data_IF_672598814752
#
_entry.id   IF_672598814752
#
_cell.length_a   1.000
_cell.length_b   1.000
_cell.length_c   1.000
_cell.angle_alpha   90.00
_cell.angle_beta   90.00
_cell.angle_gamma   90.00
#
_symmetry.space_group_name_H-M   'P 1'
#
loop_
_entity.id
_entity.type
_entity.pdbx_description
1 polymer ?
#
# COMPACT_ATOMS: atom_id res chain seq x y z
N UNK A 1 -17.15 26.83 7.85
CA UNK A 1 -16.92 26.76 6.50
C UNK A 1 -16.32 28.23 6.07
N UNK A 2 -15.26 28.20 5.73
CA UNK A 2 -15.07 29.44 4.55
C UNK A 2 -15.70 30.12 3.84
N UNK A 3 -15.79 31.21 3.45
CA UNK A 3 -16.84 31.74 2.54
C UNK A 3 -16.78 31.11 0.78
N UNK A 4 -15.64 31.18 0.52
CA UNK A 4 -15.28 30.35 -0.86
C UNK A 4 -15.95 29.38 -0.73
N UNK A 5 -15.31 28.18 0.31
CA UNK A 5 -15.89 27.05 0.43
C UNK A 5 -17.53 26.71 0.08
N UNK A 6 -18.20 27.77 1.12
CA UNK A 6 -19.78 27.37 0.88
C UNK A 6 -20.62 28.04 -0.14
N UNK A 7 -19.64 28.83 -1.07
CA UNK A 7 -20.35 29.11 -2.22
C UNK A 7 -20.07 28.27 -3.48
N UNK A 8 -18.56 27.67 -3.41
CA UNK A 8 -18.57 26.16 -4.44
C UNK A 8 -19.55 25.19 -3.93
N UNK A 9 -19.60 24.83 -2.69
CA UNK A 9 -20.82 23.76 -2.29
C UNK A 9 -22.01 23.89 -2.70
N UNK A 10 -22.91 24.95 -2.83
CA UNK A 10 -24.31 25.63 -3.46
C UNK A 10 -24.33 25.16 -4.73
N UNK A 11 -23.14 25.31 -5.78
CA UNK A 11 -23.00 25.69 -6.81
C UNK A 11 -22.71 23.87 -7.47
N UNK A 12 -22.17 22.87 -6.53
CA UNK A 12 -21.28 21.58 -6.95
C UNK A 12 -22.60 20.99 -8.15
N UNK A 13 -24.23 20.94 -7.55
CA UNK A 13 -25.27 20.32 -8.17
C UNK A 13 -25.46 20.92 -9.74
N UNK A 14 -25.23 22.48 -9.49
CA UNK A 14 -25.37 22.75 -10.84
C UNK A 14 -24.30 22.48 -11.64
N UNK A 15 -22.91 22.58 -11.18
CA UNK A 15 -21.75 22.32 -12.33
C UNK A 15 -21.76 20.83 -12.88
N UNK A 16 -22.24 19.59 -11.98
CA UNK A 16 -22.70 18.65 -12.39
C UNK A 16 -23.30 18.59 -13.73
N UNK A 17 -24.50 18.91 -13.63
CA UNK A 17 -25.50 19.27 -14.93
C UNK A 17 -24.91 20.22 -15.80
N UNK A 18 -24.33 21.11 -15.65
CA UNK A 18 -24.13 21.85 -16.92
C UNK A 18 -22.18 22.13 -17.67
N UNK A 19 -21.60 21.44 -16.27
CA UNK A 19 -20.09 21.52 -16.65
C UNK A 19 -19.12 20.38 -16.57
N UNK A 20 -20.22 19.25 -16.66
CA UNK A 20 -19.27 17.54 -16.74
C UNK A 20 -20.38 16.99 -17.32
N UNK A 21 -19.85 15.47 -17.74
CA UNK A 21 -20.81 15.07 -18.65
C UNK A 21 -21.60 14.56 -18.05
N UNK A 22 -23.09 14.14 -18.25
CA UNK A 22 -24.62 13.40 -17.78
C UNK A 22 -23.98 12.68 -17.02
N UNK A 23 -23.05 11.07 -17.17
CA UNK A 23 -22.82 10.31 -16.54
C UNK A 23 -21.49 10.68 -15.40
N UNK A 24 -20.41 11.29 -15.49
CA UNK A 24 -19.26 11.40 -15.13
C UNK A 24 -19.56 12.90 -14.44
N UNK A 25 -19.72 13.12 -12.78
CA UNK A 25 -19.68 14.29 -12.54
C UNK A 25 -18.42 14.84 -11.76
N UNK A 26 -17.17 14.66 -12.66
CA UNK A 26 -16.04 14.77 -12.29
C UNK A 26 -15.23 16.29 -13.15
N UNK A 27 -14.44 17.30 -12.85
CA UNK A 27 -13.74 18.08 -13.56
C UNK A 27 -12.06 17.98 -13.05
N UNK A 28 -11.42 18.43 -14.08
CA UNK A 28 -10.15 18.61 -14.22
C UNK A 28 -10.04 19.85 -13.55
N UNK A 29 -8.65 20.62 -13.22
CA UNK A 29 -8.32 21.21 -12.37
C UNK A 29 -8.67 22.62 -12.91
N UNK A 30 -8.20 22.94 -14.51
CA UNK A 30 -8.67 23.72 -15.37
C UNK A 30 -10.14 24.15 -15.40
N UNK A 31 -11.13 23.10 -16.07
CA UNK A 31 -12.36 23.16 -15.97
C UNK A 31 -12.93 23.84 -14.15
N UNK A 32 -12.33 23.13 -13.88
CA UNK A 32 -12.84 23.73 -11.99
C UNK A 32 -12.12 25.23 -11.54
N UNK A 33 -11.36 25.94 -12.06
CA UNK A 33 -11.11 26.83 -11.92
C UNK A 33 -11.71 27.97 -12.38
N UNK A 34 -12.11 27.40 -13.76
CA UNK A 34 -13.07 28.19 -14.68
C UNK A 34 -14.51 28.41 -13.93
N UNK A 35 -14.70 27.39 -13.52
CA UNK A 35 -16.18 26.87 -12.69
C UNK A 35 -15.87 28.35 -11.11
N UNK A 36 -15.01 28.14 -10.60
CA UNK A 36 -14.68 28.84 -9.57
C UNK A 36 -14.94 30.81 -9.75
N UNK A 37 -14.20 30.82 -11.24
CA UNK A 37 -14.05 32.39 -11.48
C UNK A 37 -15.33 32.85 -11.93
N UNK A 38 -16.43 32.15 -12.13
CA UNK A 38 -17.46 32.55 -11.94
C UNK A 38 -18.51 32.74 -10.86
N UNK A 39 -17.89 32.41 -9.79
CA UNK A 39 -18.42 33.27 -8.28
C UNK A 39 -17.47 34.17 -7.69
N UNK A 40 -16.31 34.04 -8.05
CA UNK A 40 -15.18 34.76 -8.10
C UNK A 40 -14.26 34.82 -8.62
N UNK A 41 -14.10 36.46 -9.93
CA UNK A 41 -13.33 36.48 -10.88
C UNK A 41 -11.75 36.69 -10.31
N UNK A 42 -11.51 36.72 -9.19
CA UNK A 42 -10.58 37.25 -8.55
C UNK A 42 -9.13 36.43 -8.04
N UNK A 43 -10.47 34.87 -7.56
CA UNK A 43 -9.50 34.06 -6.96
C UNK A 43 -8.25 33.97 -7.32
N UNK A 44 -7.09 33.70 -6.33
CA UNK A 44 -6.13 33.35 -5.82
C UNK A 44 -6.16 31.67 -6.47
N UNK A 45 -4.88 31.16 -7.39
CA UNK A 45 -5.33 29.41 -7.31
C UNK A 45 -4.75 28.94 -6.07
N UNK A 46 -3.71 29.28 -5.33
CA UNK A 46 -3.39 28.77 -4.75
C UNK A 46 -4.22 28.68 -3.16
N UNK A 47 -5.34 29.94 -3.16
CA UNK A 47 -6.31 30.24 -2.49
C UNK A 47 -7.29 29.30 -2.45
N UNK A 48 -7.92 29.14 -3.58
CA UNK A 48 -8.63 27.86 -4.29
C UNK A 48 -8.06 26.24 -3.88
N UNK A 49 -6.62 26.24 -3.88
CA UNK A 49 -6.12 24.86 -3.72
C UNK A 49 -6.58 24.51 -2.51
N UNK A 50 -5.94 25.20 -1.42
CA UNK A 50 -6.52 25.08 -0.06
C UNK A 50 -7.85 25.30 0.48
N UNK A 51 -8.57 26.17 -0.42
CA UNK A 51 -10.33 26.04 -0.17
C UNK A 51 -10.36 24.18 -0.53
N UNK A 52 -10.17 23.68 -1.40
CA UNK A 52 -10.38 22.71 -2.01
C UNK A 52 -10.21 21.86 -1.25
N UNK A 53 -8.82 21.31 -0.46
CA UNK A 53 -7.99 20.64 0.30
C UNK A 53 -9.72 20.57 1.30
N UNK A 54 -9.83 21.55 1.84
CA UNK A 54 -10.95 21.99 2.96
C UNK A 54 -11.91 21.34 2.47
N UNK A 55 -12.57 21.43 0.98
CA UNK A 55 -13.65 20.47 1.07
C UNK A 55 -13.88 19.08 0.60
N UNK A 56 -12.56 18.63 0.36
CA UNK A 56 -12.03 17.23 0.14
C UNK A 56 -12.12 16.59 2.09
N UNK A 57 -11.63 17.28 2.93
CA UNK A 57 -11.50 16.54 3.74
C UNK A 57 -12.83 16.90 4.66
N UNK A 58 -13.66 17.53 4.33
CA UNK A 58 -15.43 17.93 4.61
C UNK A 58 -15.81 16.91 4.04
N UNK A 59 -15.41 16.32 2.77
CA UNK A 59 -15.79 15.11 2.11
C UNK A 59 -17.08 15.81 0.72
N UNK A 60 -17.28 17.15 0.95
CA UNK A 60 -17.61 17.90 -0.61
C UNK A 60 -17.71 17.63 -1.36
N UNK A 61 -16.55 17.37 -1.71
CA UNK A 61 -15.66 17.25 -2.77
C UNK A 61 -14.83 15.77 -2.49
N UNK A 62 -14.20 15.03 -3.77
CA UNK A 62 -13.02 14.06 -3.73
C UNK A 62 -11.57 15.11 -5.01
N UNK A 63 -10.91 15.32 -4.14
CA UNK A 63 -10.19 15.82 -4.63
C UNK A 63 -8.24 15.04 -4.18
N UNK A 64 -8.23 14.90 -6.30
CA UNK A 64 -6.62 14.19 -6.15
C UNK A 64 -5.85 14.25 -6.85
N UNK A 65 -4.35 14.61 -6.74
CA UNK A 65 -3.45 15.19 -7.16
C UNK A 65 -2.57 14.02 -8.08
N UNK A 66 -3.09 13.17 -9.53
CA UNK A 66 -2.26 12.49 -10.03
C UNK A 66 -0.55 12.78 -10.35
N UNK A 67 0.36 12.09 -10.51
CA UNK A 67 1.53 12.51 -10.44
C UNK A 67 2.03 12.83 -12.19
N UNK A 68 0.99 12.27 -13.15
CA UNK A 68 1.18 12.52 -14.40
C UNK A 68 0.18 13.34 -15.30
N UNK A 69 -0.83 14.18 -14.64
CA UNK A 69 -1.68 14.30 -14.93
C UNK A 69 -2.65 15.72 -13.63
N UNK A 70 -3.09 16.15 -14.26
CA UNK A 70 -3.87 17.49 -13.78
C UNK A 70 -5.09 17.07 -12.38
N UNK A 71 -5.35 17.69 -11.74
CA UNK A 71 -5.59 17.71 -10.39
C UNK A 71 -7.27 17.18 -11.01
N UNK A 72 -7.83 16.01 -9.97
CA UNK A 72 -9.09 15.52 -10.45
C UNK A 72 -9.64 15.88 -9.41
N UNK A 73 -11.48 16.85 -9.48
CA UNK A 73 -11.82 16.96 -8.79
C UNK A 73 -13.16 15.98 -8.92
N UNK A 74 -13.99 15.41 -8.03
CA UNK A 74 -15.12 14.08 -8.12
C UNK A 74 -16.05 15.38 -7.27
N UNK A 75 -17.20 15.72 -7.89
CA UNK A 75 -18.33 16.76 -7.62
C UNK A 75 -19.04 16.28 -6.69
N UNK A 76 -18.86 14.97 -6.79
CA UNK A 76 -20.51 14.03 -6.20
C UNK A 76 -19.35 12.93 -5.39
N UNK A 77 -19.53 12.97 -4.14
CA UNK A 77 -18.61 11.70 -3.62
C UNK A 77 -19.56 10.71 -3.97
N UNK A 78 -20.68 10.57 -3.42
CA UNK A 78 -21.82 9.46 -3.38
C UNK A 78 -21.71 8.57 -4.43
N UNK A 79 -21.08 9.59 -5.95
CA UNK A 79 -21.39 8.62 -6.68
C UNK A 79 -20.09 7.83 -7.31
N UNK A 80 -18.52 8.63 -7.25
CA UNK A 80 -17.59 7.21 -6.94
C UNK A 80 -17.93 6.13 -5.66
N UNK A 81 -18.56 6.74 -4.93
CA UNK A 81 -18.29 5.20 -3.98
C UNK A 81 -19.55 4.24 -3.87
N UNK A 82 -21.15 4.60 -4.83
CA UNK A 82 -21.86 3.89 -4.87
C UNK A 82 -21.94 3.39 -6.27
N UNK A 83 -21.70 4.11 -7.35
CA UNK A 83 -21.76 3.60 -8.72
C UNK A 83 -20.60 3.54 -9.47
N UNK A 84 -19.24 3.16 -8.89
CA UNK A 84 -17.97 2.80 -8.77
C UNK A 84 -17.30 1.68 -8.40
N UNK A 85 -16.96 2.40 -6.74
CA UNK A 85 -16.35 1.56 -6.10
C UNK A 85 -17.09 0.53 -5.48
N UNK A 86 -18.58 0.43 -5.28
CA UNK A 86 -19.32 -0.13 -4.97
C UNK A 86 -19.34 -1.71 -5.93
N UNK A 87 -20.18 -1.40 -7.29
CA UNK A 87 -20.03 -2.18 -8.15
C UNK A 87 -18.62 -2.90 -8.34
N UNK A 88 -17.48 -1.97 -8.33
CA UNK A 88 -15.91 -2.63 -8.64
C UNK A 88 -15.81 -4.00 -7.44
N UNK A 89 -15.80 -3.42 -6.27
CA UNK A 89 -15.83 -3.89 -5.30
C UNK A 89 -16.47 -5.10 -4.69
N UNK A 90 -17.79 -5.02 -5.27
CA UNK A 90 -18.72 -6.43 -4.85
C UNK A 90 -18.56 -7.80 -5.38
N UNK A 91 -18.95 -8.24 -3.92
CA UNK A 91 -18.27 -9.75 -4.28
C UNK A 91 -19.75 -10.89 -5.06
N UNK A 92 -19.20 -11.87 -5.60
CA UNK A 92 -19.75 -12.36 -6.86
C UNK A 92 -21.23 -12.09 -6.55
N UNK A 93 -21.95 -12.66 -4.98
CA UNK A 93 -22.95 -13.00 -4.73
C UNK A 93 -23.99 -11.37 -4.74
N UNK A 94 -23.56 -10.69 -4.96
CA UNK A 94 -24.27 -9.10 -5.24
C UNK A 94 -24.68 -9.09 -6.31
N UNK A 95 -25.99 -8.71 -6.44
CA UNK A 95 -27.01 -8.90 -7.47
C UNK A 95 -26.87 -7.56 -8.41
N UNK A 96 -25.53 -7.10 -8.91
CA UNK A 96 -25.53 -5.81 -9.59
C UNK A 96 -24.47 -6.23 -10.65
N UNK A 97 -24.67 -5.46 -11.54
CA UNK A 97 -23.47 -5.39 -12.66
C UNK A 97 -22.20 -5.35 -12.05
N UNK A 98 -21.34 -6.10 -12.55
CA UNK A 98 -19.55 -5.82 -11.95
C UNK A 98 -18.72 -6.47 -12.68
N UNK A 99 -17.43 -6.12 -12.81
CA UNK A 99 -16.70 -6.58 -13.20
C UNK A 99 -16.29 -8.26 -13.16
N UNK A 100 -16.16 -8.71 -14.29
CA UNK A 100 -15.96 -10.26 -14.23
C UNK A 100 -14.14 -10.90 -13.84
N UNK A 101 -14.03 -11.54 -13.14
CA UNK A 101 -12.32 -11.96 -13.22
C UNK A 101 -12.26 -13.28 -13.92
N UNK A 102 -11.04 -12.82 -14.75
CA UNK A 102 -10.03 -14.37 -14.92
C UNK A 102 -9.82 -15.21 -14.30
N UNK A 103 -9.63 -16.61 -14.43
CA UNK A 103 -9.04 -17.28 -13.49
C UNK A 103 -7.95 -16.83 -13.10
N UNK A 104 -7.01 -16.09 -13.73
CA UNK A 104 -5.63 -15.77 -12.59
C UNK A 104 -6.06 -14.32 -11.81
N UNK A 105 -7.18 -13.95 -11.49
CA UNK A 105 -8.07 -12.84 -10.73
C UNK A 105 -7.78 -11.63 -11.47
N UNK A 106 -7.54 -11.47 -12.62
CA UNK A 106 -7.31 -9.96 -13.28
C UNK A 106 -8.88 -9.42 -13.77
N UNK A 107 -8.67 -8.26 -14.00
CA UNK A 107 -9.87 -7.63 -14.66
C UNK A 107 -9.71 -7.37 -15.45
N UNK A 108 -9.72 -7.02 -17.23
CA UNK A 108 -9.72 -7.07 -18.24
C UNK A 108 -10.41 -5.25 -18.64
N UNK A 109 -9.60 -4.41 -19.15
CA UNK A 109 -10.34 -3.37 -19.68
C UNK A 109 -11.64 -3.18 -20.20
N UNK A 110 -12.05 -4.49 -21.13
CA UNK A 110 -13.11 -4.83 -21.75
C UNK A 110 -14.45 -4.55 -20.87
N UNK A 111 -14.23 -5.49 -19.62
CA UNK A 111 -14.99 -5.70 -18.30
C UNK A 111 -15.25 -4.14 -17.89
N UNK A 112 -14.23 -3.56 -17.38
CA UNK A 112 -14.46 -1.98 -17.22
C UNK A 112 -15.76 -1.42 -17.98
N UNK A 113 -15.30 -1.33 -19.05
CA UNK A 113 -15.83 -0.68 -20.09
C UNK A 113 -17.50 -1.09 -20.43
N UNK A 114 -17.72 -2.71 -20.10
CA UNK A 114 -18.72 -3.38 -20.31
C UNK A 114 -19.70 -3.30 -19.26
N UNK A 115 -19.40 -2.69 -17.69
CA UNK A 115 -20.19 -2.05 -16.66
C UNK A 115 -20.22 -1.07 -16.62
N UNK A 116 -19.43 0.17 -17.03
CA UNK A 116 -19.22 1.33 -16.18
C UNK A 116 -19.24 2.38 -17.79
N UNK A 117 -19.24 1.94 -18.65
CA UNK A 117 -19.25 2.75 -20.08
C UNK A 117 -20.95 3.72 -20.05
N UNK A 118 -21.81 3.54 -18.96
CA UNK A 118 -23.13 3.66 -18.68
C UNK A 118 -22.84 5.25 -17.78
N UNK A 119 -21.86 4.96 -16.84
CA UNK A 119 -21.23 5.37 -15.24
C UNK A 119 -20.56 6.77 -15.34
N UNK A 120 -19.39 5.86 -16.64
CA UNK A 120 -18.03 6.75 -16.50
C UNK A 120 -17.83 7.56 -17.87
N UNK A 121 -16.84 7.97 -17.79
CA UNK A 121 -15.55 8.09 -19.00
C UNK A 121 -14.68 6.94 -18.47
N UNK A 122 -14.41 6.02 -19.09
CA UNK A 122 -13.44 4.41 -18.31
C UNK A 122 -12.36 5.14 -18.25
N UNK A 123 -11.38 5.97 -19.25
CA UNK A 123 -10.04 6.31 -18.58
C UNK A 123 -10.18 7.07 -17.74
N UNK A 124 -10.85 7.97 -17.32
CA UNK A 124 -10.87 8.57 -16.03
C UNK A 124 -11.14 7.99 -15.03
N UNK A 125 -12.39 7.06 -15.10
CA UNK A 125 -12.34 5.94 -14.16
C UNK A 125 -11.17 4.88 -13.73
N UNK A 126 -10.30 4.43 -14.71
CA UNK A 126 -8.98 3.94 -14.21
C UNK A 126 -8.55 5.02 -14.17
N UNK A 127 -8.03 5.70 -14.17
CA UNK A 127 -7.02 6.77 -14.09
C UNK A 127 -7.39 7.42 -12.16
N UNK A 128 -8.67 7.29 -11.96
CA UNK A 128 -9.31 7.49 -10.37
C UNK A 128 -8.82 6.29 -9.81
N UNK A 129 -9.20 5.11 -9.95
CA UNK A 129 -9.20 3.52 -9.03
C UNK A 129 -7.60 3.49 -9.25
N UNK A 130 -6.49 4.07 -9.77
CA UNK A 130 -4.70 3.84 -9.58
C UNK A 130 -4.76 4.78 -8.61
N UNK A 131 -5.18 5.78 -8.65
CA UNK A 131 -4.77 6.75 -7.75
C UNK A 131 -5.44 6.45 -6.62
N UNK A 132 -6.40 6.29 -6.18
CA UNK A 132 -6.91 5.56 -5.13
C UNK A 132 -6.24 4.32 -4.69
N UNK A 133 -5.26 3.55 -5.04
CA UNK A 133 -4.16 2.68 -4.84
C UNK A 133 -5.39 1.21 -5.21
N UNK A 134 -6.22 1.57 -5.50
CA UNK A 134 -7.36 0.33 -5.68
C UNK A 134 -7.25 -0.87 -6.43
N UNK A 135 -6.26 0.08 -7.76
CA UNK A 135 -5.80 -1.39 -8.64
C UNK A 135 -4.28 -0.85 -9.42
N UNK A 136 -3.46 -1.41 -10.48
CA UNK A 136 -2.26 -1.33 -11.06
C UNK A 136 -2.57 -1.88 -11.97
N UNK A 137 -2.15 -1.56 -13.16
CA UNK A 137 -1.65 -2.05 -14.88
C UNK A 137 -0.43 -2.11 -15.11
N UNK A 138 0.48 -2.65 -15.87
CA UNK A 138 1.25 -2.82 -16.95
C UNK A 138 1.19 -2.91 -18.49
N UNK A 139 0.10 -3.05 -18.32
CA UNK A 139 -0.33 -3.14 -20.09
C UNK A 139 -1.56 -2.20 -20.66
N UNK A 140 -1.90 -1.11 -19.74
CA UNK A 140 -3.16 -1.03 -19.69
C UNK A 140 -4.53 -1.21 -20.21
N UNK A 141 -4.08 -3.19 -20.03
CA UNK A 141 -5.38 -3.74 -20.43
C UNK A 141 -5.80 -4.85 -19.75
N UNK A 142 -5.11 -5.15 -18.33
CA UNK A 142 -5.36 -6.16 -17.78
C UNK A 142 -4.99 -5.21 -16.21
N UNK A 143 -5.83 -5.21 -15.61
CA UNK A 143 -5.96 -4.73 -13.96
C UNK A 143 -5.43 -5.94 -13.30
N UNK A 144 -4.92 -5.27 -12.01
CA UNK A 144 -4.70 -6.09 -10.71
C UNK A 144 -5.91 -5.92 -9.53
N UNK A 145 -6.53 -6.15 -8.63
CA UNK A 145 -7.09 -5.32 -7.61
C UNK A 145 -6.85 -6.04 -6.67
N UNK A 146 -5.62 -5.72 -5.97
CA UNK A 146 -5.58 -6.45 -4.63
C UNK A 146 -6.18 -6.53 -3.64
N UNK A 147 -7.21 -6.14 -2.96
CA UNK A 147 -8.58 -6.28 -2.29
C UNK A 147 -9.53 -7.31 -2.89
N UNK A 148 -9.41 -7.68 -4.11
CA UNK A 148 -9.71 -9.02 -4.75
C UNK A 148 -9.44 -10.40 -4.64
N UNK A 149 -8.48 -10.24 -4.18
CA UNK A 149 -7.15 -11.51 -4.95
C UNK A 149 -8.12 -12.77 -3.64
N UNK A 150 -8.06 -13.98 -4.28
CA UNK A 150 -8.77 -14.70 -3.59
C UNK A 150 -7.62 -16.11 -3.12
N UNK A 151 -6.38 -16.40 -4.34
CA UNK A 151 -5.45 -17.21 -4.13
C UNK A 151 -4.96 -16.49 -2.85
N UNK A 152 -4.38 -17.85 -2.11
CA UNK A 152 -2.85 -17.87 -1.25
C UNK A 152 -1.86 -18.25 -2.08
N UNK A 153 -0.58 -17.79 -1.67
CA UNK A 153 0.57 -18.49 -2.26
C UNK A 153 0.82 -19.66 -2.60
N UNK A 154 1.02 -19.89 -3.87
CA UNK A 154 1.35 -21.66 -4.01
C UNK A 154 2.37 -22.15 -3.14
N UNK A 155 2.58 -23.58 -2.97
CA UNK A 155 3.54 -23.46 -2.44
C UNK A 155 4.69 -23.87 -2.88
N UNK A 156 4.81 -24.03 -4.10
CA UNK A 156 6.30 -24.10 -5.36
C UNK A 156 6.73 -22.50 -5.32
N UNK A 157 6.05 -21.31 -4.96
CA UNK A 157 6.84 -20.26 -5.37
C UNK A 157 7.43 -19.54 -3.76
N UNK A 158 7.57 -20.21 -3.00
CA UNK A 158 8.70 -19.89 -1.55
C UNK A 158 9.38 -21.29 -1.47
N UNK A 159 10.06 -21.61 -1.72
CA UNK A 159 10.59 -23.45 -1.68
C UNK A 159 12.00 -23.55 -0.93
N UNK A 160 12.76 -24.14 -0.33
CA UNK A 160 13.88 -24.14 0.29
C UNK A 160 15.01 -24.16 -0.87
N UNK A 161 16.27 -22.89 -0.71
CA UNK A 161 17.32 -23.61 -1.95
C UNK A 161 18.03 -24.41 -1.31
N UNK A 162 18.77 -25.43 -2.13
CA UNK A 162 19.81 -26.02 -1.97
C UNK A 162 21.00 -25.28 -1.84
N UNK A 163 21.46 -24.15 -2.30
CA UNK A 163 22.69 -23.41 -2.00
C UNK A 163 23.50 -23.39 -0.88
N UNK A 164 24.48 -23.67 -0.95
CA UNK A 164 24.92 -23.70 0.54
C UNK A 164 25.47 -22.23 1.06
N UNK A 165 25.52 -21.38 0.27
CA UNK A 165 25.64 -19.74 0.49
C UNK A 165 24.56 -19.39 0.89
N UNK A 166 23.44 -19.74 0.89
CA UNK A 166 21.89 -18.67 0.98
C UNK A 166 21.68 -17.95 2.03
N UNK A 167 21.54 -16.94 2.42
CA UNK A 167 21.32 -16.00 3.64
C UNK A 167 19.84 -16.24 3.17
N UNK A 168 19.19 -15.55 4.77
CA UNK A 168 18.03 -15.27 4.80
C UNK A 168 17.91 -14.30 6.14
N UNK A 169 17.55 -13.12 5.52
CA UNK A 169 16.94 -11.79 6.52
C UNK A 169 15.39 -11.29 6.54
N UNK A 170 15.20 -11.14 7.68
CA UNK A 170 13.83 -10.98 7.64
C UNK A 170 13.20 -9.58 8.80
N UNK A 171 12.26 -8.92 8.66
CA UNK A 171 12.13 -8.11 9.53
C UNK A 171 10.40 -7.82 9.91
N UNK A 172 9.94 -7.88 11.37
CA UNK A 172 8.25 -7.81 10.97
C UNK A 172 7.93 -6.51 11.38
N UNK A 173 6.80 -5.95 10.56
CA UNK A 173 6.25 -4.71 11.45
C UNK A 173 4.86 -5.13 12.33
N UNK A 174 4.64 -5.23 13.65
CA UNK A 174 3.44 -5.45 14.07
C UNK A 174 2.78 -4.40 15.08
N UNK A 175 1.42 -4.32 14.72
CA UNK A 175 0.64 -3.50 15.62
C UNK A 175 0.92 -3.96 17.13
N UNK A 176 1.53 -2.18 18.11
CA UNK A 176 1.89 -2.49 19.70
C UNK A 176 0.97 -2.67 20.41
N UNK A 177 -0.34 -2.33 20.25
CA UNK A 177 -1.77 -3.39 20.83
C UNK A 177 -1.80 -4.18 20.27
N UNK A 178 -2.73 -5.23 21.79
CA UNK A 178 -2.98 -6.49 21.69
C UNK A 178 -4.08 -6.53 21.01
N UNK A 179 -4.71 -6.00 21.16
CA UNK A 179 -6.40 -5.43 20.22
C UNK A 179 -6.18 -5.05 18.98
N UNK A 180 -4.90 -4.44 18.66
CA UNK A 180 -4.76 -3.35 17.09
C UNK A 180 -4.81 -4.48 16.08
N UNK A 181 -5.30 -3.91 14.79
CA UNK A 181 -5.46 -4.40 13.94
C UNK A 181 -4.91 -3.69 12.72
N UNK A 182 -4.46 -4.20 11.24
CA UNK A 182 -4.16 -2.85 10.54
C UNK A 182 -5.83 -2.94 9.74
N UNK A 183 -5.84 -2.19 9.27
CA UNK A 183 -7.08 -1.82 8.13
C UNK A 183 -7.02 -2.50 6.95
N UNK A 184 -8.66 -3.29 6.92
CA UNK A 184 -8.37 -3.86 5.82
C UNK A 184 -7.95 -3.30 4.46
N UNK A 185 -7.73 -2.26 4.33
CA UNK A 185 -7.21 -1.64 3.06
C UNK A 185 -5.95 -1.42 3.16
N UNK A 186 -5.19 -1.51 4.12
CA UNK A 186 -3.90 -1.81 3.90
C UNK A 186 -3.11 -2.51 3.65
N UNK A 187 -3.65 -3.29 3.19
CA UNK A 187 -2.22 -4.51 2.92
C UNK A 187 -2.81 -4.47 1.14
N UNK A 188 -3.77 -4.29 0.71
CA UNK A 188 -3.83 -4.32 -0.69
C UNK A 188 -3.65 -3.22 -1.26
N UNK A 189 -2.86 -1.91 -0.58
CA UNK A 189 -2.50 -0.74 -0.59
C UNK A 189 -0.65 -1.21 -0.69
N UNK A 190 -0.41 -1.53 -0.01
CA UNK A 190 1.02 -2.21 0.17
C UNK A 190 1.37 -3.00 -1.19
N UNK A 191 0.51 -3.92 -1.59
CA UNK A 191 -0.09 -4.60 -2.98
C UNK A 191 0.48 -4.09 -4.34
N UNK A 192 -0.43 -2.86 -4.15
CA UNK A 192 -0.53 -1.73 -5.19
C UNK A 192 0.73 -0.82 -5.56
N UNK A 193 1.50 -0.27 -3.97
CA UNK A 193 2.44 0.70 -3.99
C UNK A 193 3.68 -0.48 -4.42
N UNK A 194 3.75 -1.70 -4.20
CA UNK A 194 4.93 -2.80 -4.77
C UNK A 194 4.90 -2.60 -6.36
N UNK A 195 3.72 -2.97 -6.90
CA UNK A 195 3.65 -2.52 -8.25
C UNK A 195 3.86 -1.88 -8.91
N UNK A 196 3.70 -0.45 -8.29
CA UNK A 196 3.90 0.94 -8.97
C UNK A 196 5.63 1.39 -8.77
N UNK A 197 6.13 0.58 -7.81
CA UNK A 197 7.47 0.97 -7.29
C UNK A 197 8.70 -0.21 -7.88
N UNK A 198 8.55 -0.64 -7.95
CA UNK A 198 9.25 -2.19 -8.06
C UNK A 198 9.36 -2.10 -9.72
N UNK A 199 10.85 -2.24 -9.89
CA UNK A 199 11.04 -2.78 -11.60
C UNK A 199 10.23 -3.56 -12.35
N UNK A 200 10.42 -4.92 -11.16
CA UNK A 200 10.05 -6.10 -11.66
C UNK A 200 8.63 -5.97 -11.35
N UNK A 201 7.64 -6.68 -11.55
CA UNK A 201 6.43 -6.69 -11.49
C UNK A 201 6.10 -8.08 -10.09
N UNK A 202 5.98 -8.30 -9.34
CA UNK A 202 5.72 -8.77 -8.08
C UNK A 202 4.61 -9.75 -8.64
N UNK A 203 4.91 -10.94 -7.71
CA UNK A 203 3.55 -11.80 -7.65
C UNK A 203 2.98 -11.87 -6.54
N UNK A 204 1.28 -11.46 -6.70
CA UNK A 204 0.60 -11.16 -5.36
C UNK A 204 -0.65 -12.54 -5.41
N UNK A 205 -0.74 -12.49 -4.12
CA UNK A 205 -2.27 -12.94 -3.46
C UNK A 205 -2.67 -12.69 -2.37
N UNK A 206 -3.83 -12.79 -1.86
CA UNK A 206 -4.57 -12.26 -1.01
C UNK A 206 -3.56 -11.84 0.36
N UNK A 207 -2.91 -13.06 0.82
CA UNK A 207 -2.02 -12.17 2.19
C UNK A 207 -0.71 -12.55 1.84
N UNK A 208 -0.18 -12.32 0.81
CA UNK A 208 1.60 -12.47 0.40
C UNK A 208 1.78 -11.25 -1.21
N UNK A 209 3.01 -11.13 -0.99
CA UNK A 209 3.51 -10.86 -2.37
C UNK A 209 5.04 -11.56 -2.71
N UNK A 210 5.24 -12.06 -3.75
CA UNK A 210 6.57 -11.97 -3.97
C UNK A 210 7.58 -11.30 -4.76
N UNK A 211 8.84 -10.91 -4.64
CA UNK A 211 9.52 -9.68 -5.34
C UNK A 211 10.76 -10.25 -5.94
N UNK A 212 11.02 -9.95 -7.03
CA UNK A 212 12.53 -10.61 -7.04
C UNK A 212 13.30 -9.48 -7.67
N UNK A 213 14.75 -8.90 -7.16
CA UNK A 213 15.49 -8.33 -7.88
C UNK A 213 16.81 -8.89 -8.32
N UNK A 214 17.53 -9.05 -9.73
CA UNK A 214 18.82 -9.73 -9.13
C UNK A 214 18.64 -11.02 -9.21
N UNK A 215 19.66 -11.35 -8.19
CA UNK A 215 19.38 -12.65 -7.24
C UNK A 215 18.95 -12.67 -6.43
N UNK A 216 18.75 -11.43 -5.51
CA UNK A 216 17.89 -11.70 -4.62
C UNK A 216 15.91 -11.49 -4.58
N UNK A 217 15.41 -12.68 -3.60
CA UNK A 217 13.86 -12.91 -3.67
C UNK A 217 13.41 -12.21 -1.95
N UNK A 218 12.53 -11.45 -2.45
CA UNK A 218 11.66 -11.11 -1.39
C UNK A 218 10.10 -11.52 -1.24
N UNK A 219 9.82 -12.15 0.02
CA UNK A 219 8.44 -12.15 0.53
C UNK A 219 7.91 -11.39 1.65
N UNK A 220 6.78 -10.87 0.80
CA UNK A 220 5.93 -10.53 2.44
C UNK A 220 4.36 -10.85 2.10
N UNK A 221 4.49 -11.02 3.96
CA UNK A 221 3.57 -11.92 4.09
C UNK A 221 2.67 -11.16 5.19
N UNK A 222 1.46 -10.72 5.01
CA UNK A 222 0.37 -10.77 6.08
C UNK A 222 0.16 -11.58 7.20
N UNK A 223 0.20 -11.41 8.38
CA UNK A 223 -0.16 -12.03 9.46
C UNK A 223 -2.08 -12.77 9.33
N UNK A 224 -1.82 -13.77 9.51
CA UNK A 224 -3.50 -14.27 9.78
C UNK A 224 -4.43 -13.40 10.51
N UNK A 225 -4.05 -13.35 11.20
CA UNK A 225 -4.61 -12.38 12.32
C UNK A 225 -4.71 -10.68 11.97
N UNK A 226 -4.41 -10.65 10.50
CA UNK A 226 -4.12 -9.24 10.46
C UNK A 226 -3.23 -7.49 10.95
N UNK A 227 -2.14 -8.55 12.13
CA UNK A 227 -1.75 -7.93 12.85
C UNK A 227 -0.13 -7.81 13.03
N UNK A 228 0.39 -8.35 12.15
CA UNK A 228 1.96 -8.26 11.50
C UNK A 228 1.97 -8.13 10.02
N UNK A 229 2.81 -7.57 9.58
CA UNK A 229 3.30 -7.61 7.93
C UNK A 229 5.03 -7.98 8.37
N UNK A 230 5.23 -9.23 7.55
CA UNK A 230 6.30 -10.17 7.80
C UNK A 230 6.85 -10.04 6.64
N UNK A 231 8.35 -9.35 6.37
CA UNK A 231 9.10 -9.09 5.37
C UNK A 231 10.97 -10.11 5.26
N UNK A 232 10.61 -10.91 4.45
CA UNK A 232 11.97 -11.88 4.36
C UNK A 232 12.27 -11.80 3.42
N UNK A 233 13.42 -12.09 3.22
CA UNK A 233 14.36 -11.44 1.96
C UNK A 233 15.39 -12.80 2.27
N UNK A 234 15.81 -13.21 1.05
CA UNK A 234 17.02 -14.22 0.91
C UNK A 234 17.69 -14.02 -0.60
N UNK A 235 18.98 -14.15 -0.28
CA UNK A 235 19.82 -14.33 -1.34
C UNK A 235 20.54 -15.58 -1.38
N UNK A 236 20.11 -16.51 -2.89
CA UNK A 236 21.04 -17.54 -2.85
C UNK A 236 22.37 -17.70 -3.30
N UNK A 237 23.20 -16.76 -3.53
CA UNK A 237 24.33 -16.77 -3.67
C UNK A 237 25.29 -15.77 -2.45
N UNK A 238 24.32 -15.48 -1.49
CA UNK A 238 24.86 -14.94 -0.36
C UNK A 238 25.37 -13.44 -0.22
N UNK A 239 24.27 -13.09 -1.13
CA UNK A 239 24.31 -10.87 -1.24
C UNK A 239 23.84 -10.95 -0.20
N UNK A 240 24.43 -10.13 0.76
CA UNK A 240 23.68 -9.57 2.26
C UNK A 240 23.49 -8.08 1.85
N UNK A 241 24.52 -7.64 1.26
CA UNK A 241 24.43 -6.06 1.08
C UNK A 241 23.03 -6.03 -0.47
N UNK A 242 22.74 -6.93 -0.88
CA UNK A 242 21.48 -6.44 -1.76
C UNK A 242 19.95 -7.02 -0.94
N UNK A 243 20.60 -8.54 -0.43
CA UNK A 243 19.33 -8.33 0.75
C UNK A 243 19.18 -7.28 1.55
N UNK A 244 19.98 -6.70 2.42
CA UNK A 244 19.34 -5.24 3.00
C UNK A 244 19.40 -4.28 2.52
N UNK A 245 19.43 -3.96 0.99
CA UNK A 245 18.79 -2.95 -0.03
C UNK A 245 17.18 -3.18 -0.41
N UNK A 246 17.12 -4.39 -1.06
CA UNK A 246 15.87 -4.88 -0.71
C UNK A 246 14.97 -4.66 0.43
N UNK A 247 15.09 -4.86 1.57
CA UNK A 247 14.39 -5.12 2.78
C UNK A 247 14.23 -3.74 3.26
N UNK A 248 15.27 -2.66 3.21
CA UNK A 248 14.98 -1.44 3.64
C UNK A 248 14.37 -0.54 2.42
N UNK A 249 14.17 -0.96 1.40
CA UNK A 249 13.25 -0.86 0.16
C UNK A 249 11.40 -1.12 0.72
N UNK A 250 11.62 -2.40 0.90
CA UNK A 250 10.52 -3.18 1.03
C UNK A 250 9.62 -3.10 2.81
N UNK A 251 10.34 -2.15 3.87
CA UNK A 251 9.87 -1.39 4.61
C UNK A 251 9.57 0.02 4.62
N UNK A 252 10.53 0.67 3.92
CA UNK A 252 9.93 2.16 3.15
C UNK A 252 8.51 1.96 2.83
N UNK A 253 8.50 0.97 2.04
CA UNK A 253 7.19 0.66 1.15
C UNK A 253 6.18 1.03 2.03
N UNK A 254 6.43 -0.27 3.11
CA UNK A 254 5.38 -0.62 4.28
C UNK A 254 4.97 0.63 5.02
N UNK A 255 6.07 1.20 5.85
CA UNK A 255 5.99 2.19 6.10
C UNK A 255 5.17 3.65 5.87
N UNK A 256 5.58 3.97 4.16
CA UNK A 256 4.83 5.19 3.65
C UNK A 256 3.44 4.37 3.63
N UNK A 257 2.97 3.26 3.29
CA UNK A 257 1.25 3.28 3.37
C UNK A 257 0.83 3.07 4.80
N UNK A 258 1.40 2.69 5.91
CA UNK A 258 1.24 2.58 7.36
C UNK A 258 1.14 4.15 7.51
N UNK A 259 1.93 4.80 6.87
CA UNK A 259 1.57 6.60 7.96
C UNK A 259 0.41 6.97 6.83
N UNK A 260 0.18 6.29 5.44
CA UNK A 260 -1.27 7.01 4.72
C UNK A 260 -2.48 6.47 5.26
N UNK A 261 -2.48 5.31 5.82
CA UNK A 261 -3.80 4.46 5.85
C UNK A 261 -4.35 4.32 7.50
N UNK A 262 -3.14 4.56 8.44
CA UNK A 262 -3.23 4.07 9.76
C UNK A 262 -2.44 4.52 10.41
N UNK A 263 -2.48 6.17 10.31
CA UNK A 263 -1.22 7.08 11.38
C UNK A 263 -1.21 7.09 12.73
N UNK A 264 -2.65 6.92 13.47
CA UNK A 264 -2.86 6.59 15.28
C UNK A 264 -2.61 4.80 15.09
N UNK A 265 -2.11 3.78 14.27
CA UNK A 265 -1.85 2.44 14.48
C UNK A 265 -0.42 2.65 14.61
N UNK A 266 -0.38 2.33 16.91
CA UNK A 266 1.01 2.14 17.20
C UNK A 266 2.00 0.91 16.60
N UNK A 267 3.12 0.78 16.08
CA UNK A 267 3.42 -0.32 15.31
C UNK A 267 5.37 -0.74 16.44
N UNK A 268 5.11 -1.91 16.52
CA UNK A 268 6.75 -2.13 16.87
C UNK A 268 7.39 -3.02 15.82
N UNK A 269 8.58 -2.77 15.62
CA UNK A 269 9.55 -3.34 14.67
C UNK A 269 10.34 -4.71 15.00
N UNK A 270 10.70 -5.66 14.60
CA UNK A 270 10.94 -6.88 15.19
C UNK A 270 11.84 -7.53 13.97
N UNK A 271 12.85 -8.41 14.77
CA UNK A 271 13.92 -9.30 13.89
C UNK A 271 13.53 -10.26 13.81
N UNK A 272 13.09 -10.90 12.43
CA UNK A 272 12.68 -12.66 12.05
C UNK A 272 13.68 -13.51 12.42
N UNK A 273 13.61 -14.57 12.38
CA UNK A 273 14.37 -15.33 13.02
C UNK A 273 15.19 -16.16 11.53
N UNK A 274 16.31 -16.12 11.80
CA UNK A 274 17.36 -17.00 9.88
C UNK A 274 16.93 -18.19 9.92
N UNK A 275 17.29 -18.79 11.29
CA UNK A 275 17.06 -20.63 11.80
C UNK A 275 15.40 -20.54 11.16
N UNK A 276 14.75 -20.13 11.53
CA UNK A 276 13.10 -20.48 11.54
C UNK A 276 12.81 -20.00 9.76
N UNK A 277 13.52 -19.01 8.97
CA UNK A 277 13.36 -18.81 7.73
C UNK A 277 14.18 -19.80 6.88
N UNK A 278 15.53 -20.44 6.98
CA UNK A 278 16.02 -21.12 6.65
C UNK A 278 15.40 -22.65 6.48
N UNK A 279 14.40 -22.99 7.56
CA UNK A 279 13.71 -24.00 7.73
C UNK A 279 12.28 -23.99 7.48
N UNK A 280 12.18 -23.01 6.78
CA UNK A 280 10.65 -22.62 5.85
C UNK A 280 9.65 -22.95 6.84
N UNK A 281 9.44 -22.61 7.96
CA UNK A 281 8.85 -22.50 8.84
C UNK A 281 7.45 -21.78 8.32
N UNK A 282 5.95 -22.73 8.35
CA UNK A 282 4.92 -21.71 8.43
C UNK A 282 4.71 -20.42 9.11
N UNK A 283 5.08 -20.77 10.20
CA UNK A 283 4.87 -19.52 11.44
C UNK A 283 6.12 -18.66 10.89
N UNK A 284 5.87 -17.35 11.49
CA UNK A 284 7.21 -16.58 11.82
C UNK A 284 7.73 -16.34 12.87
N UNK A 285 8.71 -16.53 12.96
CA UNK A 285 9.15 -16.27 15.00
C UNK A 285 10.17 -14.68 14.45
N UNK A 286 9.72 -14.52 15.95
CA UNK A 286 10.96 -12.54 15.86
C UNK A 286 11.21 -12.33 17.01
N UNK A 287 11.82 -11.46 17.33
CA UNK A 287 12.75 -10.67 18.43
C UNK A 287 12.39 -9.71 18.82
N UNK A 288 12.76 -9.03 19.78
CA UNK A 288 12.40 -7.09 20.02
C UNK A 288 13.65 -6.67 19.59
N UNK A 289 13.68 -5.16 19.22
CA UNK A 289 15.49 -4.75 18.91
C UNK A 289 15.93 -5.28 20.29
N UNK A 290 15.37 -4.38 21.71
CA UNK A 290 16.16 -4.87 22.92
C UNK A 290 16.70 -6.30 23.36
N UNK A 291 16.03 -7.45 23.07
CA UNK A 291 16.63 -8.59 23.10
C UNK A 291 17.41 -8.67 22.08
N UNK A 292 17.72 -8.51 20.79
CA UNK A 292 18.78 -8.22 19.92
C UNK A 292 19.98 -7.47 20.52
N UNK A 293 19.18 -6.13 20.26
CA UNK A 293 20.71 -5.75 21.33
C UNK A 293 21.43 -5.97 22.56
N UNK A 294 20.54 -6.57 23.46
CA UNK A 294 21.18 -7.62 24.34
C UNK A 294 22.32 -8.45 24.30
N UNK A 295 21.52 -9.53 23.45
CA UNK A 295 22.54 -10.24 23.24
C UNK A 295 23.81 -9.77 22.07
N UNK A 296 23.51 -8.60 21.34
CA UNK A 296 24.84 -8.47 20.37
C UNK A 296 25.66 -7.78 21.81
N UNK A 297 25.15 -7.66 23.04
CA UNK A 297 26.40 -7.00 24.08
C UNK A 297 26.60 -8.36 25.14
N UNK A 298 25.92 -9.47 24.72
CA UNK A 298 26.35 -10.66 25.95
C UNK A 298 26.59 -11.70 25.00
N UNK A 299 27.78 -11.81 24.33
CA UNK A 299 28.53 -12.66 23.18
C UNK A 299 27.56 -12.91 21.94
N UNK A 300 27.15 -12.51 21.52
CA UNK A 300 26.55 -12.24 20.22
C UNK A 300 25.40 -13.50 19.51
N UNK A 301 24.66 -13.95 20.53
CA UNK A 301 23.71 -15.31 20.90
C UNK A 301 22.78 -15.12 21.22
N UNK A 302 21.21 -15.50 20.75
CA UNK A 302 20.07 -15.44 21.33
C UNK A 302 19.43 -16.34 21.28
N UNK A 303 18.71 -17.15 22.32
CA UNK A 303 18.13 -17.99 22.57
C UNK A 303 17.00 -18.26 22.35
N UNK A 304 16.46 -18.48 21.87
CA UNK A 304 14.53 -18.50 21.14
C UNK A 304 14.19 -18.85 22.29
N UNK A 305 12.71 -18.27 22.66
CA UNK A 305 12.21 -18.67 23.84
C UNK A 305 11.15 -19.63 23.79
N UNK A 306 10.66 -19.98 22.78
CA UNK A 306 9.65 -21.01 22.11
C UNK A 306 10.44 -21.90 22.16
N UNK A 307 11.74 -22.40 20.91
CA UNK A 307 11.62 -23.38 20.30
C UNK A 307 13.18 -24.12 20.90
N UNK A 308 13.80 -23.16 21.72
CA UNK A 308 15.03 -23.16 22.55
C UNK A 308 16.26 -23.51 21.68
N UNK A 309 16.08 -23.02 20.48
CA UNK A 309 17.59 -23.01 19.73
C UNK A 309 18.50 -21.67 20.03
N UNK A 310 19.34 -22.26 19.72
CA UNK A 310 20.20 -20.88 20.08
C UNK A 310 20.80 -20.78 18.40
N UNK A 311 20.50 -19.34 17.90
CA UNK A 311 21.30 -18.17 16.77
C UNK A 311 22.27 -17.00 17.41
N UNK A 312 22.81 -16.59 16.25
CA UNK A 312 23.64 -15.79 16.23
C UNK A 312 23.27 -14.50 15.45
N UNK A 313 23.35 -13.41 16.35
CA UNK A 313 22.94 -11.75 15.74
C UNK A 313 23.68 -11.72 14.65
N UNK A 314 24.51 -12.20 13.99
CA UNK A 314 25.37 -11.65 13.04
C UNK A 314 24.24 -12.39 11.79
N UNK A 315 24.05 -13.10 12.16
CA UNK A 315 22.80 -14.41 11.08
C UNK A 315 21.42 -13.65 10.84
N UNK A 316 20.98 -12.93 12.18
CA UNK A 316 20.08 -12.07 11.93
C UNK A 316 19.89 -10.91 11.27
N UNK A 317 20.41 -9.72 11.51
CA UNK A 317 20.86 -8.46 10.90
C UNK A 317 22.05 -8.67 9.95
N UNK A 318 21.50 -7.40 8.75
CA UNK A 318 21.57 -7.37 7.96
C UNK A 318 22.61 -6.24 7.37
N UNK A 319 24.06 -6.13 7.13
CA UNK A 319 25.20 -5.25 6.43
C UNK A 319 24.83 -3.78 7.83
N UNK A 320 24.24 -2.98 7.10
CA UNK A 320 23.98 -1.72 8.34
C UNK A 320 23.41 -1.90 9.38
N UNK A 321 22.67 -3.05 9.63
CA UNK A 321 22.39 -3.05 11.24
C UNK A 321 23.62 -4.11 11.90
N UNK A 322 24.65 -4.20 11.02
CA UNK A 322 25.58 -4.72 12.25
C UNK A 322 26.25 -3.87 13.51
N UNK A 323 25.98 -2.55 13.12
CA UNK A 323 27.00 -1.56 14.69
C UNK A 323 25.41 -1.30 14.98
N UNK A 324 24.65 -1.51 16.25
CA UNK A 324 23.83 -1.37 16.94
C UNK A 324 23.83 0.44 17.07
N UNK A 325 25.67 0.70 17.12
CA UNK A 325 26.20 2.18 18.06
C UNK A 325 25.72 3.12 16.59
N UNK A 326 25.14 3.09 15.38
CA UNK A 326 24.94 3.95 14.94
C UNK A 326 23.22 4.10 14.87
N UNK A 327 22.61 3.35 14.67
CA UNK A 327 21.07 3.57 15.04
C UNK A 327 21.03 4.14 16.20
N UNK A 328 21.47 4.82 17.76
CA UNK A 328 21.64 5.86 18.47
C UNK A 328 21.31 7.06 17.49
N UNK A 329 21.78 7.29 16.55
CA UNK A 329 22.46 8.70 16.03
C UNK A 329 20.98 9.08 14.71
N UNK A 330 19.98 8.21 14.40
CA UNK A 330 19.17 7.91 12.99
C UNK A 330 17.88 8.80 13.91
N UNK A 331 17.59 9.69 14.48
CA UNK A 331 16.23 10.62 14.39
C UNK A 331 15.65 10.33 15.43
N UNK A 332 14.93 11.01 16.80
CA UNK A 332 14.26 11.08 17.67
C UNK A 332 13.42 12.40 16.51
N UNK A 333 12.50 11.89 15.57
CA UNK A 333 11.10 12.27 15.37
C UNK A 333 10.14 12.39 16.48
N UNK A 334 10.25 13.08 17.32
CA UNK A 334 9.37 13.64 18.50
C UNK A 334 8.19 14.47 17.31
N UNK A 335 7.21 13.85 17.28
CA UNK A 335 6.13 14.86 16.45
C UNK A 335 5.49 15.49 18.23
N UNK A 336 6.48 17.03 17.53
CA UNK A 336 6.01 18.25 18.78
C UNK A 336 4.68 19.08 17.32
N UNK A 337 3.42 18.58 18.33
CA UNK A 337 2.59 19.38 18.53
C UNK A 337 2.53 20.76 18.27
N UNK A 338 2.23 21.26 16.64
CA UNK A 338 1.93 22.87 17.15
C UNK A 338 0.78 23.01 15.43
#
# INVERSE_FOLDING_TARGET
MPKLCAEIAKQLSSWCQKKCSPKCPVLRWPGYVDAVKEIDPHVEEEFLLQSTKFLDHLGEVIFKCPSASDPIIVLKPNWLCTDVIGPMMAPVNFPIPRPERTSEDYVTRAEIQRVFQDVADVDLLITLLQEFQLCHSYDGQTFIFPGLLTQTMPPDKWQPTLEPKVVYFGKQVQCAGSTDMFSSGFFPRVQTRLMRELENRPLLWRDGAKCVDKNVEGLIKLSPDGRAVNICVRSAQGDKVQCGKMLQQLENIIADVLDECSPGTGTVEKVLSARALKEHMEEFYSYGKEEISKAAAEGGTILHPTLGFTERVSDLLCGEDEDPRLQGLGMSSQSMFY
#
